data_IF_867958034565
#
_entry.id   IF_867958034565
#
_cell.length_a   1.000
_cell.length_b   1.000
_cell.length_c   1.000
_cell.angle_alpha   90.00
_cell.angle_beta   90.00
_cell.angle_gamma   90.00
#
_symmetry.space_group_name_H-M   'P 1'
#
loop_
_entity.id
_entity.type
_entity.pdbx_description
1 polymer ?
#
# COMPACT_ATOMS: atom_id res chain seq x y z
N UNK A 1 0.59 18.33 6.74
CA UNK A 1 1.28 16.97 7.88
C UNK A 1 0.28 15.48 7.12
N UNK A 2 -0.88 15.45 7.66
CA UNK A 2 -1.68 14.63 7.18
C UNK A 2 -2.12 14.06 5.82
N UNK A 3 -1.67 15.74 5.09
CA UNK A 3 -1.58 14.85 3.47
C UNK A 3 -0.62 14.49 3.22
N UNK A 4 0.76 14.03 3.62
CA UNK A 4 1.95 13.61 3.67
C UNK A 4 1.55 12.08 3.89
N UNK A 5 1.10 12.15 5.02
CA UNK A 5 0.73 10.63 5.01
C UNK A 5 -0.10 9.90 5.03
N UNK A 6 -0.68 11.09 3.77
CA UNK A 6 -2.00 10.09 3.13
C UNK A 6 -1.13 9.64 1.73
N UNK A 7 -0.57 10.26 1.60
CA UNK A 7 -0.04 10.11 -0.02
C UNK A 7 0.53 8.65 0.24
N UNK A 8 1.43 8.01 0.75
CA UNK A 8 2.11 7.63 1.19
C UNK A 8 1.43 6.29 2.41
N UNK A 9 1.47 4.79 2.05
CA UNK A 9 0.77 4.28 3.03
C UNK A 9 1.75 2.67 3.32
N UNK A 10 1.42 3.10 4.31
CA UNK A 10 2.52 2.08 4.94
C UNK A 10 1.77 0.52 5.04
N UNK A 11 2.96 -0.91 5.27
CA UNK A 11 2.18 -2.00 5.30
C UNK A 11 0.77 -2.12 6.35
N UNK A 12 1.15 -1.29 7.21
CA UNK A 12 0.35 -1.39 7.93
C UNK A 12 -0.83 -0.17 8.17
N UNK A 13 -0.52 0.47 7.28
CA UNK A 13 -1.71 1.24 6.87
C UNK A 13 -2.52 0.69 5.54
N UNK A 14 -2.69 -0.24 4.78
CA UNK A 14 -2.96 -1.05 4.03
C UNK A 14 -3.82 -2.23 4.62
N UNK A 15 -3.25 -3.05 6.24
CA UNK A 15 -4.15 -3.56 6.31
C UNK A 15 -5.17 -2.76 7.18
N UNK A 16 -4.93 -2.24 7.87
CA UNK A 16 -6.16 -1.52 8.50
C UNK A 16 -7.25 -0.57 8.18
N UNK A 17 -6.97 0.02 6.47
CA UNK A 17 -8.26 0.36 5.95
C UNK A 17 -8.32 0.00 4.45
N UNK A 18 -7.38 -1.16 3.90
CA UNK A 18 -7.70 -1.25 2.36
C UNK A 18 -7.62 -2.59 2.19
N UNK A 19 -7.06 -3.88 3.10
CA UNK A 19 -6.92 -4.92 2.68
C UNK A 19 -7.29 -5.75 3.66
N UNK A 20 -8.48 -6.47 4.06
CA UNK A 20 -8.25 -7.26 5.03
C UNK A 20 -7.30 -8.94 5.26
N UNK A 21 -6.22 -8.85 5.15
CA UNK A 21 -5.54 -9.38 5.00
C UNK A 21 -4.30 -9.02 6.21
N UNK A 22 -3.40 -10.35 6.53
CA UNK A 22 -2.03 -10.59 7.14
C UNK A 22 -1.21 -9.46 6.76
N UNK A 23 -0.37 -8.73 7.51
CA UNK A 23 0.78 -8.23 6.82
C UNK A 23 1.20 -8.84 6.41
N UNK A 24 1.63 -9.96 6.34
CA UNK A 24 3.06 -10.66 5.63
C UNK A 24 2.44 -10.82 3.91
N UNK A 25 1.18 -10.94 3.46
CA UNK A 25 0.39 -10.79 2.65
C UNK A 25 0.08 -10.12 1.79
N UNK A 26 0.19 -8.89 2.44
CA UNK A 26 0.09 -7.26 2.17
C UNK A 26 1.03 -7.19 1.25
N UNK A 27 2.34 -7.06 2.38
CA UNK A 27 3.83 -6.66 1.63
C UNK A 27 4.26 -7.87 0.68
N UNK A 28 4.08 -8.88 0.70
CA UNK A 28 4.16 -9.86 -1.02
C UNK A 28 3.28 -9.13 -2.16
N UNK A 29 1.81 -9.03 -1.25
CA UNK A 29 1.07 -8.10 -2.38
C UNK A 29 2.12 -7.04 -3.01
N UNK A 30 2.38 -6.35 -2.26
CA UNK A 30 2.83 -4.85 -2.49
C UNK A 30 4.32 -4.86 -3.54
N UNK A 31 5.35 -6.07 -3.24
CA UNK A 31 6.09 -6.35 -4.05
C UNK A 31 5.81 -6.43 -5.09
N UNK A 32 4.58 -7.51 -5.42
CA UNK A 32 4.44 -8.58 -6.86
C UNK A 32 3.80 -7.35 -7.49
N UNK A 33 2.85 -6.90 -7.22
CA UNK A 33 1.79 -5.65 -8.03
C UNK A 33 1.90 -4.67 -7.58
N UNK A 34 2.60 -3.92 -7.11
CA UNK A 34 2.54 -2.34 -6.87
C UNK A 34 4.13 -1.47 -6.89
N UNK A 35 3.91 -0.67 -7.07
CA UNK A 35 5.45 0.22 -6.85
C UNK A 35 5.66 0.91 -5.67
N UNK A 36 6.59 0.19 -5.25
CA UNK A 36 7.09 1.08 -3.76
C UNK A 36 8.17 1.10 -3.88
N UNK A 37 8.25 1.95 -2.45
CA UNK A 37 9.56 2.28 -2.10
C UNK A 37 9.97 2.16 -0.75
N UNK A 38 11.38 1.26 -0.38
CA UNK A 38 11.90 0.95 1.05
C UNK A 38 12.60 1.59 1.50
N UNK A 39 12.12 2.64 2.96
CA UNK A 39 12.76 3.65 3.89
C UNK A 39 12.89 2.96 4.91
N UNK A 40 14.23 3.20 5.13
CA UNK A 40 14.41 2.73 6.62
C UNK A 40 14.05 1.28 7.16
N UNK A 41 13.96 0.34 6.62
CA UNK A 41 13.24 -0.93 6.52
C UNK A 41 12.11 -0.78 6.00
N UNK A 42 11.59 -0.21 6.06
CA UNK A 42 10.05 -0.10 6.00
C UNK A 42 9.34 0.19 4.21
N UNK A 43 8.15 -0.79 4.34
CA UNK A 43 7.91 -0.27 2.70
C UNK A 43 6.75 0.41 2.38
N UNK A 44 6.67 1.82 2.00
CA UNK A 44 5.82 2.65 1.66
C UNK A 44 5.62 2.46 0.04
N UNK A 45 3.95 3.02 -0.16
CA UNK A 45 3.11 2.44 -1.52
C UNK A 45 2.26 3.92 -1.45
N UNK A 46 2.61 4.74 -2.67
CA UNK A 46 1.72 5.92 -3.25
C UNK A 46 0.60 5.43 -3.49
N UNK A 47 -0.64 6.32 -2.38
CA UNK A 47 -1.90 5.88 -2.14
C UNK A 47 -2.34 5.61 -3.76
N UNK A 48 -1.83 6.64 -4.70
CA UNK A 48 -2.16 6.40 -5.81
C UNK A 48 -2.09 5.66 -6.53
N UNK A 49 -0.92 4.48 -6.21
CA UNK A 49 -0.99 3.20 -7.25
C UNK A 49 -1.82 2.48 -6.21
N UNK A 50 -2.24 2.00 -4.84
CA UNK A 50 -3.26 1.45 -4.71
C UNK A 50 -4.37 1.54 -5.24
N UNK A 51 -5.08 2.82 -5.35
CA UNK A 51 -6.01 3.04 -5.58
C UNK A 51 -6.26 2.82 -6.95
N UNK A 52 -5.03 2.85 -8.33
CA UNK A 52 -5.04 2.63 -9.26
C UNK A 52 -5.18 1.61 -9.32
N UNK A 53 -4.59 0.38 -8.50
CA UNK A 53 -4.81 -0.81 -9.11
C UNK A 53 -6.21 -1.52 -8.80
N UNK A 54 -6.65 -0.89 -7.64
CA UNK A 54 -7.95 -1.31 -7.38
C UNK A 54 -9.31 -0.95 -8.33
N UNK A 55 -8.38 0.09 -9.16
CA UNK A 55 -9.72 0.52 -10.00
C UNK A 55 -10.11 -0.06 -11.25
N UNK A 56 -8.48 -0.52 -11.70
CA UNK A 56 -7.79 -1.75 -12.63
C UNK A 56 -8.62 -3.00 -12.56
N UNK A 57 -8.56 -2.93 -11.65
CA UNK A 57 -9.00 -4.81 -11.45
C UNK A 57 -10.20 -5.20 -10.36
N UNK A 58 -11.28 -3.95 -9.72
CA UNK A 58 -12.43 -3.91 -9.70
C UNK A 58 -13.22 -4.18 -10.72
N UNK A 59 -14.55 -4.78 -10.45
CA UNK A 59 -15.56 -4.92 -11.14
C UNK A 59 -16.82 -4.47 -10.68
#
# INVERSE_FOLDING_TARGET
MKELKRAYLSIDDLANDYLPMSKKKIREFVIKNLSHTKIGGRIYVARQEVEAWFKNNSR
#
